data_IF_509672626450
#
_entry.id   IF_509672626450
#
_cell.length_a   1.000
_cell.length_b   1.000
_cell.length_c   1.000
_cell.angle_alpha   90.00
_cell.angle_beta   90.00
_cell.angle_gamma   90.00
#
_symmetry.space_group_name_H-M   'P 1'
#
loop_
_entity.id
_entity.type
_entity.pdbx_description
1 polymer ?
#
# COMPACT_ATOMS: atom_id res chain seq x y z
N UNK A 1 17.83 2.94 5.09
CA UNK A 1 16.47 2.05 4.13
C UNK A 1 16.11 3.17 2.91
N UNK A 2 16.52 3.16 2.25
CA UNK A 2 15.80 3.80 1.05
C UNK A 2 14.66 3.24 0.21
N UNK A 3 13.59 3.17 1.19
CA UNK A 3 12.38 2.86 0.88
C UNK A 3 11.39 3.67 -0.09
N UNK A 4 11.54 2.99 -1.25
CA UNK A 4 10.64 3.97 -2.27
C UNK A 4 9.39 4.14 -1.64
N UNK A 5 8.91 4.75 -2.02
CA UNK A 5 7.05 4.82 -1.06
C UNK A 5 6.37 5.90 -2.02
N UNK A 6 5.27 5.38 -2.93
CA UNK A 6 4.57 6.27 -3.52
C UNK A 6 3.74 7.35 -2.97
N UNK A 7 3.32 8.44 -3.56
CA UNK A 7 2.75 9.41 -2.62
C UNK A 7 1.30 8.70 -3.07
N UNK A 8 0.12 9.58 -2.33
CA UNK A 8 -1.02 8.76 -2.41
C UNK A 8 -1.77 9.68 -3.97
N UNK A 9 -1.55 10.43 -4.59
CA UNK A 9 -2.08 11.31 -5.85
C UNK A 9 -1.19 10.54 -6.60
N UNK A 10 0.18 9.72 -6.93
CA UNK A 10 0.16 9.05 -8.25
C UNK A 10 0.20 8.00 -7.34
N UNK A 11 -0.30 6.97 -6.43
CA UNK A 11 -0.70 5.52 -6.71
C UNK A 11 -1.89 6.00 -6.80
N UNK A 12 -3.12 6.64 -6.89
CA UNK A 12 -4.46 6.96 -7.69
C UNK A 12 -4.15 7.37 -9.31
N UNK A 13 -3.15 7.79 -9.77
CA UNK A 13 -2.94 7.75 -10.86
C UNK A 13 -2.81 6.22 -11.70
N UNK A 14 -1.63 5.86 -10.83
CA UNK A 14 -1.23 4.61 -11.55
C UNK A 14 -2.50 3.54 -11.19
N UNK A 15 -3.55 3.17 -10.14
CA UNK A 15 -4.30 2.62 -10.12
C UNK A 15 -5.39 2.76 -11.15
N UNK A 16 -5.59 3.92 -11.45
CA UNK A 16 -6.40 4.42 -12.66
C UNK A 16 -5.97 4.36 -13.91
N UNK A 17 -4.50 3.80 -14.06
CA UNK A 17 -3.81 3.08 -15.09
C UNK A 17 -3.90 1.67 -15.33
N UNK A 18 -4.50 1.18 -14.15
CA UNK A 18 -3.96 -0.37 -14.53
C UNK A 18 -2.40 -0.67 -13.94
N UNK A 19 -1.96 0.43 -13.63
CA UNK A 19 -0.70 -0.63 -13.78
C UNK A 19 -0.19 -1.52 -12.32
N UNK A 20 -1.05 -1.01 -11.13
CA UNK A 20 -1.31 -1.77 -10.11
C UNK A 20 -1.56 -3.17 -10.48
N UNK A 21 -0.77 -4.15 -10.06
CA UNK A 21 -0.96 -5.80 -9.96
C UNK A 21 -1.30 -5.78 -8.58
N UNK A 22 -0.95 -5.93 -7.93
CA UNK A 22 -0.76 -6.59 -6.51
C UNK A 22 -0.78 -5.83 -5.54
N UNK A 23 -1.65 -5.77 -4.63
CA UNK A 23 -1.52 -5.10 -3.16
C UNK A 23 -1.38 -5.90 -2.04
N UNK A 24 -0.58 -5.59 -0.85
CA UNK A 24 -0.17 -6.46 -0.02
C UNK A 24 0.19 -5.68 1.32
N UNK A 25 -0.88 -5.75 2.27
CA UNK A 25 -0.95 -5.14 3.74
C UNK A 25 -0.13 -6.29 4.77
N UNK A 26 0.92 -5.70 4.95
CA UNK A 26 1.83 -5.77 6.04
C UNK A 26 1.70 -5.56 7.47
N UNK A 27 1.80 -6.53 8.47
CA UNK A 27 1.83 -5.73 9.93
C UNK A 27 3.19 -5.12 9.87
N UNK A 28 3.51 -4.19 10.28
CA UNK A 28 4.83 -3.43 10.51
C UNK A 28 6.02 -4.13 11.70
N UNK A 29 6.50 -4.39 11.19
CA UNK A 29 7.84 -4.88 11.98
C UNK A 29 8.38 -4.90 13.39
N UNK A 30 7.64 -4.80 13.83
CA UNK A 30 8.24 -4.20 15.84
C UNK A 30 6.64 -4.08 16.39
N UNK A 31 5.13 -3.79 15.67
CA UNK A 31 4.19 -3.16 16.06
C UNK A 31 3.39 -4.18 15.32
N UNK A 32 2.92 -5.09 15.43
CA UNK A 32 1.53 -5.95 15.02
C UNK A 32 0.15 -5.08 14.96
N UNK A 33 0.05 -4.54 15.74
CA UNK A 33 -1.31 -3.11 15.90
C UNK A 33 -1.40 -2.41 15.01
N UNK A 34 0.04 -1.98 13.60
CA UNK A 34 -0.22 -1.57 12.99
C UNK A 34 0.19 -1.98 11.28
N UNK A 35 -0.67 -1.43 10.67
CA UNK A 35 -1.24 -2.40 9.37
C UNK A 35 0.11 -1.11 8.31
N UNK A 36 0.73 -1.58 7.21
CA UNK A 36 1.11 -1.11 6.15
C UNK A 36 0.38 -1.41 4.56
N UNK A 37 0.27 -1.06 3.73
CA UNK A 37 -0.35 -1.13 2.41
C UNK A 37 1.13 -0.55 1.66
N UNK A 38 1.46 -1.99 0.77
CA UNK A 38 2.51 -1.72 -0.19
C UNK A 38 1.97 -2.57 -1.32
N UNK A 39 1.69 -2.12 -2.27
CA UNK A 39 1.62 -1.90 -3.89
C UNK A 39 2.94 -2.22 -4.60
N UNK A 40 2.34 -3.66 -5.33
CA UNK A 40 3.55 -4.23 -6.85
C UNK A 40 2.86 -3.04 -8.47
N UNK A 41 3.72 -2.82 -8.52
CA UNK A 41 3.87 -1.99 -9.63
C UNK A 41 4.17 -2.42 -11.23
N UNK A 42 3.67 -2.76 -11.79
CA UNK A 42 4.49 -3.11 -13.11
C UNK A 42 4.93 -4.53 -13.26
N UNK A 43 5.80 -5.14 -13.67
CA UNK A 43 6.15 -6.44 -13.93
C UNK A 43 5.84 -7.47 -12.73
N UNK A 44 6.02 -8.42 -12.56
CA UNK A 44 5.75 -9.44 -11.39
C UNK A 44 6.53 -9.87 -10.38
N UNK A 45 7.96 -9.13 -10.76
CA UNK A 45 9.27 -9.62 -9.83
C UNK A 45 9.07 -7.95 -9.54
N UNK A 46 8.34 -7.15 -9.87
CA UNK A 46 8.89 -5.95 -9.22
C UNK A 46 8.62 -5.90 -7.56
N UNK A 47 9.62 -4.79 -7.55
CA UNK A 47 9.62 -4.46 -5.53
C UNK A 47 7.61 -3.93 -5.45
N UNK A 48 7.82 -4.33 -3.59
CA UNK A 48 6.72 -3.62 -3.04
C UNK A 48 6.90 -2.20 -2.80
N UNK A 49 6.01 -1.59 -3.33
CA UNK A 49 6.41 0.08 -3.15
C UNK A 49 5.40 0.38 -1.94
N UNK A 50 5.76 1.01 -0.70
CA UNK A 50 4.54 1.33 0.09
C UNK A 50 4.56 2.46 0.08
N UNK A 51 2.87 2.76 0.49
CA UNK A 51 1.96 3.64 0.33
C UNK A 51 2.81 4.98 1.51
N UNK A 52 3.18 5.95 1.19
CA UNK A 52 3.32 7.06 2.04
C UNK A 52 1.88 8.35 2.21
N UNK A 53 2.10 8.89 3.28
CA UNK A 53 0.91 10.18 3.49
C UNK A 53 1.87 11.28 3.13
N UNK A 54 1.22 12.24 2.80
CA UNK A 54 1.60 13.75 3.05
C UNK A 54 2.41 14.30 3.74
N UNK A 55 2.50 12.91 5.02
CA UNK A 55 3.05 14.04 6.42
C UNK A 55 3.88 12.83 7.04
N UNK A 56 3.59 11.39 6.13
CA UNK A 56 4.43 10.43 7.50
C UNK A 56 5.12 9.51 6.19
N UNK A 57 6.47 9.03 5.99
CA UNK A 57 7.46 8.76 5.31
C UNK A 57 6.67 7.73 4.98
N UNK A 58 5.93 6.75 6.06
CA UNK A 58 5.09 5.45 5.45
C UNK A 58 3.78 5.52 6.18
N UNK A 59 2.39 5.61 5.68
CA UNK A 59 1.65 5.38 6.01
C UNK A 59 0.78 3.89 6.76
N UNK A 60 0.79 4.13 8.00
CA UNK A 60 0.22 3.13 8.83
C UNK A 60 -1.15 3.37 9.43
N UNK A 61 -1.79 2.48 9.50
CA UNK A 61 -3.23 2.22 9.73
C UNK A 61 -3.23 1.23 11.35
N UNK A 62 -4.39 1.60 12.48
CA UNK A 62 -4.18 0.57 13.28
C UNK A 62 -5.34 -0.25 13.23
N UNK A 63 -6.13 -1.13 12.13
CA UNK A 63 -6.59 -1.75 11.46
C UNK A 63 -6.78 -2.38 10.24
N UNK A 64 -6.75 -3.54 9.65
CA UNK A 64 -7.25 -3.71 8.78
C UNK A 64 -8.83 -3.17 7.63
N UNK A 65 -9.45 -2.91 8.31
CA UNK A 65 -11.00 -2.36 8.26
C UNK A 65 -10.65 -0.68 7.62
N UNK A 66 -9.64 -0.05 8.36
CA UNK A 66 -9.15 1.09 8.07
C UNK A 66 -8.01 0.70 6.56
N UNK A 67 -7.11 0.02 6.74
CA UNK A 67 -6.81 -0.45 5.09
C UNK A 67 -8.06 -0.71 4.38
N UNK A 68 -8.96 -1.66 4.24
CA UNK A 68 -9.84 -1.91 2.97
C UNK A 68 -10.87 -0.77 3.19
N UNK A 69 -11.01 0.12 3.92
CA UNK A 69 -11.71 1.48 3.07
C UNK A 69 -10.67 2.12 2.69
N UNK A 70 -9.75 2.35 2.91
CA UNK A 70 -8.39 3.47 2.11
C UNK A 70 -8.49 2.45 0.93
N UNK A 71 -8.28 0.87 0.82
CA UNK A 71 -8.19 -0.03 -0.59
C UNK A 71 -9.19 0.57 -1.52
N UNK A 72 -10.71 0.23 -1.15
CA UNK A 72 -11.92 0.89 -2.08
C UNK A 72 -11.42 2.13 -2.30
N UNK A 73 -11.67 2.90 -1.51
CA UNK A 73 -11.21 3.96 -1.70
C UNK A 73 -10.21 4.83 -3.30
N UNK A 74 -9.30 4.02 -3.18
CA UNK A 74 -8.11 4.55 -4.13
C UNK A 74 -8.54 3.49 -5.45
N UNK A 75 -9.55 2.49 -5.20
CA UNK A 75 -9.78 1.58 -6.51
C UNK A 75 -9.40 0.29 -6.37
N UNK A 76 -8.65 -0.28 -5.39
CA UNK A 76 -7.62 -1.44 -5.07
C UNK A 76 -8.85 -2.37 -5.00
N UNK A 77 -9.36 -3.20 -6.20
CA UNK A 77 -10.43 -4.17 -5.18
C UNK A 77 -9.98 -5.54 -4.74
N UNK A 78 -8.54 -5.74 -4.56
CA UNK A 78 -8.39 -7.27 -4.15
C UNK A 78 -7.05 -6.53 -3.36
N UNK A 79 -6.56 -7.39 -2.16
CA UNK A 79 -5.18 -7.32 -1.39
C UNK A 79 -4.70 -8.53 -1.22
N UNK A 80 -3.64 -9.20 -0.36
CA UNK A 80 -3.43 -9.99 0.20
C UNK A 80 -2.51 -9.35 1.44
N UNK A 81 -3.33 -10.34 2.37
CA UNK A 81 -2.59 -9.63 4.18
C UNK A 81 -1.70 -11.05 4.30
N UNK A 82 -0.33 -10.43 4.79
CA UNK A 82 1.03 -11.05 4.89
C UNK A 82 0.96 -10.99 6.97
N UNK A 83 0.72 -11.42 7.75
CA UNK A 83 1.09 -11.71 8.94
C UNK A 83 2.34 -11.94 9.45
#
# INVERSE_FOLDING_TARGET
>A
MSGYAIQLDALKALVSQQATREAVVGGMQGDNSKWTLSVRLGAPTARLVAVRSRREPVRTWASLTAVGRFAEAVGIAVFSVEL
#
